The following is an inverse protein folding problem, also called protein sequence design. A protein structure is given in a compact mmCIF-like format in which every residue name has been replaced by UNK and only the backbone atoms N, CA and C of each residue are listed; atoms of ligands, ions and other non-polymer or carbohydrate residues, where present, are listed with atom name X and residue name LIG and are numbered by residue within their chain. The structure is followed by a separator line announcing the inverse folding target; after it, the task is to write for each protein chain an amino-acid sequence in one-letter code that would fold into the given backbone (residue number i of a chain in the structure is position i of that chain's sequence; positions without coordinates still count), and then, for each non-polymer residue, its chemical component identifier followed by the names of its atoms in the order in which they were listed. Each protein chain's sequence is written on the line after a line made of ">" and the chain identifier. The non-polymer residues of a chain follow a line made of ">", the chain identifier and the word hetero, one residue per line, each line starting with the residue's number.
data_IF_586542831297
#
_entry.id   IF_586542831297
#
_cell.length_a   1.000
_cell.length_b   1.000
_cell.length_c   1.000
_cell.angle_alpha   90.00
_cell.angle_beta   90.00
_cell.angle_gamma   90.00
#
_symmetry.space_group_name_H-M   'P 1'
#
loop_
_entity.id
_entity.type
_entity.pdbx_description
1 polymer ?
#
# COMPACT_ATOMS: atom_id res chain seq x y z
N UNK A 1 -3.38 -10.07 -15.31
CA UNK A 1 -3.12 -9.48 -14.25
C UNK A 1 -2.27 -8.60 -14.65
N UNK A 2 -2.17 -7.48 -13.89
CA UNK A 2 -0.97 -6.37 -14.29
C UNK A 2 0.58 -6.75 -13.77
N UNK A 3 0.66 -7.70 -12.81
CA UNK A 3 1.69 -8.34 -12.41
C UNK A 3 2.19 -9.44 -13.38
N UNK A 4 1.62 -10.19 -13.67
CA UNK A 4 1.80 -11.25 -14.56
C UNK A 4 2.46 -10.84 -16.00
N UNK A 5 1.58 -9.97 -16.48
CA UNK A 5 2.31 -9.04 -18.12
C UNK A 5 3.65 -8.17 -17.79
N UNK A 6 3.45 -7.83 -16.31
CA UNK A 6 4.79 -6.88 -15.97
C UNK A 6 5.92 -7.88 -15.63
N UNK A 7 6.00 -9.21 -14.82
CA UNK A 7 6.97 -10.17 -14.88
C UNK A 7 7.38 -11.05 -16.23
N UNK A 8 6.32 -11.40 -17.26
CA UNK A 8 7.38 -11.52 -18.42
C UNK A 8 7.65 -10.20 -19.55
N UNK A 9 7.21 -8.52 -19.24
CA UNK A 9 8.26 -7.95 -19.65
C UNK A 9 9.49 -7.86 -18.89
N UNK A 10 9.85 -8.21 -17.81
CA UNK A 10 10.56 -8.44 -16.84
C UNK A 10 11.73 -9.12 -17.55
N UNK A 11 11.05 -10.51 -17.66
CA UNK A 11 11.94 -11.70 -18.11
C UNK A 11 12.43 -11.52 -19.55
N UNK A 12 11.59 -11.23 -20.49
CA UNK A 12 12.15 -10.82 -21.79
C UNK A 12 13.18 -9.78 -22.03
N UNK A 13 13.40 -8.74 -20.80
CA UNK A 13 14.23 -7.69 -20.72
C UNK A 13 15.41 -8.10 -20.45
N UNK A 14 15.16 -9.31 -19.24
CA UNK A 14 16.67 -9.96 -18.81
C UNK A 14 17.43 -10.90 -19.81
N UNK A 15 16.22 -11.61 -20.47
CA UNK A 15 16.62 -12.21 -21.85
C UNK A 15 17.39 -11.63 -22.87
N UNK A 16 17.18 -10.49 -23.48
CA UNK A 16 17.73 -9.72 -24.39
C UNK A 16 18.95 -8.64 -23.62
N UNK A 17 19.23 -8.70 -22.43
CA UNK A 17 19.96 -7.96 -21.82
C UNK A 17 21.11 -9.24 -21.23
N UNK A 18 20.72 -10.41 -21.69
CA UNK A 18 21.72 -11.70 -21.46
C UNK A 18 22.43 -11.99 -22.61
N UNK A 19 21.57 -11.41 -24.27
CA UNK A 19 21.87 -11.87 -25.17
C UNK A 19 23.60 -10.65 -25.62
N UNK A 20 23.19 -9.38 -25.25
CA UNK A 20 23.61 -8.20 -25.09
C UNK A 20 25.14 -8.33 -24.43
N UNK A 21 25.20 -9.55 -23.48
CA UNK A 21 25.67 -9.75 -22.35
C UNK A 21 25.88 -8.37 -21.46
N UNK A 22 25.04 -8.03 -20.75
CA UNK A 22 25.35 -6.33 -20.10
C UNK A 22 25.55 -6.84 -18.66
N UNK A 23 26.32 -6.16 -18.23
CA UNK A 23 27.07 -6.26 -17.05
C UNK A 23 25.63 -6.39 -15.82
N UNK A 24 24.88 -5.42 -16.10
CA UNK A 24 23.83 -5.07 -14.75
C UNK A 24 22.93 -6.46 -14.98
N UNK A 25 22.54 -7.16 -15.50
CA UNK A 25 21.97 -8.46 -15.29
C UNK A 25 22.62 -9.82 -14.97
N UNK A 26 23.69 -9.54 -15.16
CA UNK A 26 24.94 -11.32 -14.84
C UNK A 26 25.19 -10.54 -13.30
N UNK A 27 25.26 -9.54 -12.96
CA UNK A 27 25.62 -9.31 -11.47
C UNK A 27 24.29 -9.53 -10.30
N UNK A 28 23.82 -10.35 -9.85
CA UNK A 28 22.57 -10.52 -9.00
C UNK A 28 22.52 -9.32 -7.90
N UNK A 29 23.48 -8.88 -7.72
CA UNK A 29 23.56 -7.39 -6.40
C UNK A 29 23.01 -6.31 -7.25
N UNK A 30 23.02 -6.25 -8.54
CA UNK A 30 22.78 -4.64 -8.75
C UNK A 30 21.19 -4.88 -9.49
N UNK A 31 20.84 -5.99 -9.98
CA UNK A 31 19.19 -5.81 -10.32
C UNK A 31 18.70 -6.63 -8.90
N UNK A 32 18.76 -7.35 -8.38
CA UNK A 32 17.56 -7.99 -6.96
C UNK A 32 17.47 -6.51 -6.09
N UNK A 33 18.23 -5.74 -6.28
CA UNK A 33 18.17 -3.90 -4.81
C UNK A 33 16.90 -3.61 -5.66
N UNK A 34 16.90 -3.48 -6.73
CA UNK A 34 15.80 -2.95 -8.08
C UNK A 34 14.43 -3.37 -7.71
N UNK A 35 14.88 -5.02 -7.82
CA UNK A 35 13.46 -5.92 -8.03
C UNK A 35 12.88 -5.48 -7.24
N UNK A 36 13.76 -6.17 -5.57
CA UNK A 36 12.38 -5.86 -4.36
C UNK A 36 12.17 -4.56 -4.00
N UNK A 37 12.96 -3.63 -4.13
CA UNK A 37 12.05 -2.19 -4.40
C UNK A 37 10.32 -1.74 -5.18
N UNK A 38 10.93 -2.22 -6.58
CA UNK A 38 9.86 -2.10 -7.20
C UNK A 38 8.65 -3.15 -6.33
N UNK A 39 8.52 -4.41 -6.63
CA UNK A 39 8.00 -5.46 -5.97
C UNK A 39 7.39 -4.76 -4.50
N UNK A 40 8.31 -4.19 -3.78
CA UNK A 40 7.33 -3.66 -2.11
C UNK A 40 6.28 -2.34 -2.65
N UNK A 41 6.64 -1.87 -3.74
CA UNK A 41 5.49 -0.77 -4.14
C UNK A 41 4.27 -1.31 -4.45
N UNK A 42 4.15 -2.82 -5.06
CA UNK A 42 3.23 -3.50 -5.33
C UNK A 42 2.56 -4.05 -4.33
N UNK A 43 0.95 -3.35 -3.96
CA UNK A 43 0.35 -4.12 -2.77
C UNK A 43 0.14 -5.80 -3.02
N UNK A 44 0.45 -6.48 -4.35
CA UNK A 44 0.51 -7.58 -4.42
C UNK A 44 1.98 -8.36 -4.10
N UNK A 45 2.46 -7.73 -4.59
CA UNK A 45 4.14 -8.29 -4.27
C UNK A 45 4.68 -7.96 -3.16
N UNK A 46 4.75 -7.01 -2.19
CA UNK A 46 5.15 -6.77 -1.06
C UNK A 46 5.02 -7.70 -0.18
N UNK A 47 4.49 -8.44 0.29
CA UNK A 47 4.70 -9.88 0.95
C UNK A 47 5.56 -10.55 0.33
N UNK A 48 5.52 -11.27 -1.13
CA UNK A 48 6.44 -12.01 -1.51
C UNK A 48 8.00 -11.20 -1.32
N UNK A 49 7.75 -9.56 -1.56
CA UNK A 49 9.02 -9.47 -1.71
C UNK A 49 9.82 -9.41 -0.27
N UNK A 50 9.17 -9.25 0.64
CA UNK A 50 9.23 -9.22 2.07
C UNK A 50 9.65 -10.44 2.41
N UNK A 51 9.02 -11.60 2.68
CA UNK A 51 9.41 -12.73 2.47
C UNK A 51 10.54 -13.08 1.40
N UNK A 52 10.75 -12.99 0.12
CA UNK A 52 11.95 -13.36 -0.87
C UNK A 52 13.45 -12.71 -0.38
N UNK A 53 13.20 -11.54 0.34
CA UNK A 53 14.76 -10.81 1.08
C UNK A 53 15.20 -11.68 2.43
N UNK A 54 14.24 -11.99 3.06
CA UNK A 54 14.45 -12.80 4.21
C UNK A 54 14.89 -14.20 3.97
N UNK A 55 14.72 -14.89 3.07
CA UNK A 55 14.75 -16.50 3.13
C UNK A 55 15.69 -16.90 1.64
N UNK A 56 15.41 -16.21 0.52
CA UNK A 56 15.86 -16.11 -0.65
C UNK A 56 17.10 -15.27 -1.61
N UNK A 57 17.07 -14.47 -0.81
CA UNK A 57 18.28 -13.10 -1.51
C UNK A 57 19.50 -13.90 -1.46
N UNK A 58 19.66 -14.40 -0.08
CA UNK A 58 21.57 -15.09 -0.15
C UNK A 58 21.52 -16.38 -1.13
N UNK A 59 20.86 -16.50 -1.70
CA UNK A 59 20.58 -17.77 -2.80
C UNK A 59 21.01 -17.24 -4.35
N UNK A 60 20.12 -15.82 -4.07
CA UNK A 60 20.44 -15.31 -5.65
C UNK A 60 21.86 -14.78 -5.45
N UNK A 61 22.49 -14.15 -4.76
CA UNK A 61 23.70 -13.45 -4.26
C UNK A 61 24.58 -14.64 -4.74
N UNK A 62 24.53 -15.95 -4.09
CA UNK A 62 25.28 -17.06 -3.96
C UNK A 62 25.39 -17.31 -5.50
N UNK A 63 24.64 -17.14 -6.54
CA UNK A 63 24.42 -17.68 -8.25
C UNK A 63 23.55 -19.04 -7.54
N UNK A 64 23.05 -19.40 -6.75
CA UNK A 64 22.44 -20.69 -6.49
C UNK A 64 21.17 -20.41 -7.24
N UNK A 65 20.68 -19.02 -7.36
CA UNK A 65 19.46 -18.91 -8.03
C UNK A 65 19.63 -18.07 -9.32
N UNK A 66 18.69 -18.21 -10.48
CA UNK A 66 18.90 -17.54 -11.54
C UNK A 66 17.59 -16.84 -11.75
N UNK A 67 17.55 -15.94 -12.67
CA UNK A 67 16.75 -14.82 -12.77
C UNK A 67 15.45 -15.23 -13.25
N UNK A 68 15.08 -16.18 -13.74
CA UNK A 68 14.26 -17.52 -14.27
C UNK A 68 13.71 -17.94 -13.24
N UNK A 69 14.68 -18.53 -12.34
CA UNK A 69 13.80 -18.98 -10.52
C UNK A 69 13.08 -18.16 -9.75
N UNK A 70 13.38 -16.68 -10.03
CA UNK A 70 12.75 -15.63 -9.41
C UNK A 70 11.81 -15.27 -10.16
N UNK A 71 11.15 -15.37 -11.57
CA UNK A 71 10.49 -15.11 -11.81
C UNK A 71 9.34 -16.34 -12.11
N UNK A 72 9.72 -17.56 -11.77
CA UNK A 72 8.89 -18.54 -11.45
C UNK A 72 8.39 -18.52 -9.81
N UNK A 73 9.02 -17.90 -9.09
CA UNK A 73 8.46 -17.69 -7.72
C UNK A 73 7.53 -16.85 -7.35
N UNK A 74 7.72 -15.54 -8.16
CA UNK A 74 7.05 -14.70 -8.42
C UNK A 74 5.44 -15.03 -9.05
N UNK A 75 5.68 -16.07 -9.85
CA UNK A 75 4.46 -16.50 -10.96
C UNK A 75 3.39 -17.59 -9.87
N UNK A 76 4.17 -18.51 -9.12
CA UNK A 76 4.14 -19.17 -7.94
C UNK A 76 3.21 -18.40 -6.67
N UNK A 77 3.82 -17.01 -6.68
CA UNK A 77 2.78 -16.70 -5.47
C UNK A 77 2.09 -15.83 -5.75
N UNK A 78 1.75 -15.83 -6.63
CA UNK A 78 0.63 -15.19 -7.44
C UNK A 78 -0.42 -15.56 -7.47
N UNK A 79 -0.19 -17.13 -8.05
CA UNK A 79 -0.97 -18.22 -8.24
C UNK A 79 -1.96 -18.26 -6.69
N UNK A 80 -0.54 -18.31 -5.44
CA UNK A 80 -1.33 -18.42 -4.34
C UNK A 80 -1.69 -17.37 -4.07
N UNK A 81 -1.81 -16.24 -4.24
CA UNK A 81 -2.52 -15.10 -4.22
C UNK A 81 -3.83 -14.88 -4.38
N UNK A 82 -3.94 -15.56 -5.59
CA UNK A 82 -5.15 -15.31 -6.37
C UNK A 82 -6.13 -16.14 -5.77
N UNK A 83 -5.98 -17.38 -5.90
CA UNK A 83 -6.47 -18.62 -5.17
C UNK A 83 -7.26 -18.15 -3.33
N UNK A 84 -6.21 -17.32 -2.92
CA UNK A 84 -6.74 -17.34 -1.50
C UNK A 84 -8.02 -16.10 -1.53
N UNK A 85 -7.52 -14.99 -2.54
CA UNK A 85 -8.92 -14.48 -2.08
C UNK A 85 -10.18 -14.95 -3.42
N UNK A 86 -9.94 -15.92 -3.68
CA UNK A 86 -10.94 -17.01 -4.15
C UNK A 86 -11.99 -17.66 -3.48
N UNK A 87 -10.83 -18.06 -2.19
CA UNK A 87 -11.32 -18.50 -0.93
C UNK A 87 -12.18 -17.79 0.16
N UNK A 88 -12.16 -16.06 0.17
CA UNK A 88 -12.41 -15.63 1.15
C UNK A 88 -14.20 -15.37 1.24
N UNK A 89 -14.69 -15.93 0.83
CA UNK A 89 -15.79 -15.92 0.57
C UNK A 89 -16.98 -16.65 1.66
N UNK A 90 -17.24 -16.45 2.53
CA UNK A 90 -18.32 -17.21 3.49
C UNK A 90 -17.01 -17.58 4.91
N UNK A 91 -16.73 -16.72 5.73
CA UNK A 91 -17.14 -16.90 7.18
C UNK A 91 -18.34 -17.64 7.86
N UNK A 92 -19.64 -18.05 7.83
CA UNK A 92 -20.21 -18.36 8.26
C UNK A 92 -19.71 -18.82 9.50
N UNK A 93 -20.06 -17.75 10.69
CA UNK A 93 -19.96 -18.42 11.80
C UNK A 93 -20.82 -19.61 12.44
N UNK A 94 -20.26 -21.01 12.24
CA UNK A 94 -21.54 -21.80 12.77
C UNK A 94 -22.33 -21.15 14.07
N UNK A 95 -23.62 -20.77 13.93
CA UNK A 95 -24.95 -20.74 14.67
C UNK A 95 -25.20 -21.80 15.49
N UNK A 96 -25.04 -22.17 16.49
CA UNK A 96 -25.20 -23.16 17.41
C UNK A 96 -26.44 -23.60 17.69
N UNK A 97 -27.47 -23.56 16.81
CA UNK A 97 -29.03 -24.21 17.21
C UNK A 97 -29.12 -24.74 18.31
N UNK A 98 -29.10 -24.36 19.33
CA UNK A 98 -29.54 -25.17 20.40
C UNK A 98 -30.78 -25.94 20.44
N UNK A 99 -30.59 -27.32 21.17
CA UNK A 99 -31.35 -28.28 20.36
C UNK A 99 -32.68 -28.47 21.68
N UNK A 100 -33.74 -27.62 21.58
CA UNK A 100 -34.87 -27.37 22.14
C UNK A 100 -35.76 -28.85 21.97
N UNK A 101 -35.53 -29.67 22.79
CA UNK A 101 -36.96 -30.72 22.85
C UNK A 101 -38.37 -30.83 22.74
N UNK A 102 -39.28 -31.78 21.96
CA UNK A 102 -40.44 -31.23 21.41
C UNK A 102 -41.17 -31.05 22.13
N UNK A 103 -42.51 -29.82 21.52
CA UNK A 103 -43.67 -29.58 22.00
C UNK A 103 -44.48 -28.51 22.21
N UNK A 104 -45.51 -29.26 21.25
CA UNK A 104 -46.84 -28.46 21.06
C UNK A 104 -46.71 -26.54 20.25
N UNK A 105 -47.77 -27.11 18.97
CA UNK A 105 -48.22 -25.73 18.75
C UNK A 105 -49.78 -25.00 19.47
N UNK A 106 -50.26 -24.20 19.24
CA UNK A 106 -50.09 -23.52 17.95
C UNK A 106 -50.36 -21.82 18.76
N UNK A 107 -50.42 -21.00 17.32
CA UNK A 107 -51.09 -19.70 17.12
C UNK A 107 -50.67 -18.20 17.78
N UNK A 108 -50.90 -17.46 16.82
CA UNK A 108 -51.11 -15.96 17.20
C UNK A 108 -50.08 -14.87 17.68
N UNK A 109 -49.56 -14.13 16.91
CA UNK A 109 -49.86 -12.69 16.98
C UNK A 109 -48.67 -11.52 17.55
N UNK A 110 -48.91 -10.27 16.10
CA UNK A 110 -48.41 -9.26 17.53
C UNK A 110 -47.33 -8.83 17.51
N UNK A 111 -46.35 -7.64 16.73
CA UNK A 111 -46.32 -6.35 17.30
C UNK A 111 -44.92 -6.04 18.37
N UNK A 112 -44.24 -5.77 18.34
CA UNK A 112 -43.77 -4.26 19.37
C UNK A 112 -43.54 -4.49 20.59
N UNK A 113 -41.98 -4.14 21.19
CA UNK A 113 -41.59 -2.95 21.78
C UNK A 113 -41.66 -3.55 23.24
N UNK A 114 -40.20 -3.14 24.07
CA UNK A 114 -40.12 -2.59 25.46
C UNK A 114 -38.78 -3.43 26.07
N UNK A 115 -37.84 -2.14 26.06
CA UNK A 115 -37.10 -1.88 27.29
C UNK A 115 -36.92 -2.47 28.55
N UNK A 116 -35.86 -3.24 29.00
CA UNK A 116 -35.78 -2.70 30.40
C UNK A 116 -34.47 -3.80 31.15
N UNK A 117 -33.81 -2.81 31.70
CA UNK A 117 -32.73 -3.51 32.51
C UNK A 117 -32.40 -4.58 34.04
N UNK A 118 -31.56 -4.84 34.31
CA UNK A 118 -31.24 -5.19 35.71
C UNK A 118 -30.00 -5.52 36.11
N UNK A 119 -28.91 -5.06 36.34
CA UNK A 119 -27.65 -5.47 36.81
C UNK A 119 -27.53 -6.24 38.41
N UNK A 120 -26.41 -6.49 38.23
CA UNK A 120 -26.15 -6.51 39.97
C UNK A 120 -24.65 -7.51 40.00
N UNK A 121 -23.54 -6.97 40.37
CA UNK A 121 -22.78 -7.44 41.25
C UNK A 121 -22.10 -8.46 41.24
N UNK A 122 -20.63 -9.07 41.45
CA UNK A 122 -19.47 -7.91 42.34
C UNK A 122 -18.32 -9.03 42.59
N UNK A 123 -17.05 -7.80 42.26
CA UNK A 123 -15.86 -7.87 43.28
C UNK A 123 -15.25 -9.67 43.13
N UNK A 124 -13.72 -9.66 43.03
CA UNK A 124 -12.88 -8.99 43.56
C UNK A 124 -11.29 -9.20 42.83
N UNK A 125 -10.37 -8.13 42.69
CA UNK A 125 -8.86 -8.03 42.61
C UNK A 125 -8.29 -8.85 41.76
N UNK A 126 -6.72 -8.72 41.28
CA UNK A 126 -5.74 -7.86 41.06
C UNK A 126 -4.52 -8.18 40.12
N UNK A 127 -4.29 -6.69 39.21
CA UNK A 127 -3.72 -5.85 39.24
C UNK A 127 -2.29 -6.15 38.28
N UNK A 128 -1.93 -5.44 37.18
CA UNK A 128 -0.23 -5.02 36.97
C UNK A 128 -1.04 -3.81 36.12
N UNK A 129 -1.41 -2.77 36.04
CA UNK A 129 -0.21 -1.25 35.93
C UNK A 129 -0.40 -1.27 34.03
N UNK A 130 -1.25 -0.67 33.54
CA UNK A 130 -1.13 0.28 32.39
C UNK A 130 -0.91 1.91 32.74
N UNK A 131 0.37 2.43 32.41
CA UNK A 131 0.40 4.03 32.83
C UNK A 131 -0.21 5.07 32.07
N UNK A 132 -1.11 5.56 32.45
CA UNK A 132 -2.13 6.72 32.21
C UNK A 132 -0.93 7.91 31.79
N UNK A 133 -0.82 8.05 30.36
CA UNK A 133 -0.50 9.08 29.73
C UNK A 133 -1.50 10.66 29.65
N UNK A 134 -1.53 11.36 30.79
CA UNK A 134 -2.53 12.62 30.87
C UNK A 134 -3.04 13.55 29.74
N UNK A 135 -3.81 13.91 29.90
CA UNK A 135 -4.23 15.22 28.80
C UNK A 135 -3.86 16.32 28.91
N UNK A 136 -3.67 17.11 28.54
CA UNK A 136 -3.53 18.42 28.18
C UNK A 136 -3.72 18.77 26.63
N UNK A 137 -5.59 19.67 26.79
CA UNK A 137 -6.63 19.45 26.07
C UNK A 137 -6.39 20.82 25.13
N UNK A 138 -7.21 21.53 23.97
CA UNK A 138 -7.54 22.52 23.15
C UNK A 138 -6.74 22.78 22.27
N UNK A 139 -7.04 22.13 21.00
CA UNK A 139 -7.50 23.43 19.94
C UNK A 139 -8.48 22.27 18.64
N UNK A 140 -9.95 22.38 18.90
CA UNK A 140 -10.78 21.94 18.14
C UNK A 140 -10.09 21.73 16.47
N UNK A 141 -10.77 20.51 15.81
CA UNK A 141 -10.91 20.89 14.29
C UNK A 141 -11.43 19.53 13.69
N UNK A 142 -12.62 19.06 12.78
CA UNK A 142 -12.79 18.00 12.64
C UNK A 142 -12.07 17.71 11.34
N UNK A 143 -11.06 17.06 10.70
CA UNK A 143 -10.90 16.53 9.55
C UNK A 143 -10.22 15.18 9.55
N UNK A 144 -10.59 15.08 8.94
CA UNK A 144 -10.68 13.03 8.65
C UNK A 144 -9.61 13.18 7.34
N UNK A 145 -8.00 13.15 7.92
CA UNK A 145 -7.41 13.24 6.59
C UNK A 145 -7.20 12.09 5.79
N UNK A 146 -8.46 12.62 4.62
CA UNK A 146 -8.23 11.80 3.12
C UNK A 146 -6.89 11.86 3.03
N UNK A 147 -6.40 10.49 3.00
CA UNK A 147 -4.66 10.28 2.38
C UNK A 147 -4.44 10.89 1.16
N UNK A 148 -4.36 11.90 1.13
CA UNK A 148 -4.62 13.08 -0.42
C UNK A 148 -2.56 12.77 -0.84
N UNK A 149 -3.05 11.86 -1.92
CA UNK A 149 -1.87 11.54 -2.88
C UNK A 149 -1.95 12.95 -3.76
N UNK A 150 -0.21 13.19 -4.47
CA UNK A 150 -0.24 14.33 -5.40
C UNK A 150 -0.57 13.76 -6.49
N UNK A 151 -1.18 14.46 -7.19
CA UNK A 151 -1.81 14.27 -8.83
C UNK A 151 -0.30 13.89 -9.75
N UNK A 152 0.79 14.55 -9.30
CA UNK A 152 1.82 14.21 -10.32
C UNK A 152 2.73 13.66 -9.77
N UNK A 153 3.08 13.53 -8.47
CA UNK A 153 4.30 12.95 -8.06
C UNK A 153 3.92 11.45 -7.17
N UNK A 154 2.42 11.04 -7.26
CA UNK A 154 1.64 10.61 -6.25
C UNK A 154 2.52 10.17 -5.15
N UNK A 155 3.05 11.13 -4.38
CA UNK A 155 3.21 11.32 -3.02
C UNK A 155 2.25 11.55 -2.38
N UNK A 156 2.42 10.89 -0.86
CA UNK A 156 1.23 11.10 0.34
C UNK A 156 1.79 12.39 0.97
N UNK A 157 0.50 12.64 1.09
CA UNK A 157 1.18 13.84 2.19
C UNK A 157 1.15 15.38 2.06
N UNK A 158 1.01 15.68 0.53
CA UNK A 158 0.69 16.59 0.06
C UNK A 158 0.44 17.31 -1.09
N UNK A 159 0.09 18.44 -1.31
CA UNK A 159 -1.03 18.20 -2.70
C UNK A 159 -0.18 19.33 -3.92
N UNK A 160 -0.57 19.03 -4.93
CA UNK A 160 0.18 19.22 -5.98
C UNK A 160 1.16 20.96 -6.05
N UNK A 161 0.18 21.61 -4.88
CA UNK A 161 1.06 23.09 -5.21
C UNK A 161 2.16 22.93 -4.05
N UNK A 162 2.33 22.17 -3.63
CA UNK A 162 3.47 21.92 -2.74
C UNK A 162 4.25 20.49 -3.15
N UNK A 163 4.60 20.11 -4.37
CA UNK A 163 5.34 19.50 -4.49
C UNK A 163 6.52 19.29 -5.30
N UNK A 164 6.88 19.32 -4.53
CA UNK A 164 9.04 19.53 -4.93
C UNK A 164 9.32 18.54 -5.89
N UNK A 165 8.67 17.76 -6.60
CA UNK A 165 9.19 17.68 -8.13
C UNK A 165 8.97 18.44 -9.16
N UNK A 166 7.74 19.37 -9.17
CA UNK A 166 6.96 20.06 -9.72
C UNK A 166 7.59 20.99 -9.99
N UNK A 167 8.00 21.77 -8.31
CA UNK A 167 8.35 23.08 -7.99
C UNK A 167 9.58 22.77 -6.52
N UNK A 168 10.69 22.94 -7.72
CA UNK A 168 11.98 22.67 -6.90
C UNK A 168 12.40 23.79 -6.41
N UNK A 169 11.82 25.14 -6.72
CA UNK A 169 11.86 26.18 -6.09
C UNK A 169 11.72 26.54 -4.95
N UNK A 170 10.56 25.52 -4.52
CA UNK A 170 9.93 25.38 -3.35
C UNK A 170 10.82 24.58 -1.90
N UNK A 171 11.70 23.60 -2.55
CA UNK A 171 12.44 23.07 -2.00
C UNK A 171 13.19 23.90 -0.60
N UNK A 172 12.99 24.08 0.80
CA UNK A 172 13.60 24.65 1.62
C UNK A 172 14.99 24.48 1.60
N UNK A 173 15.90 26.18 1.75
CA UNK A 173 17.67 25.71 1.26
C UNK A 173 18.23 24.46 2.63
N UNK A 174 17.58 24.38 3.15
CA UNK A 174 18.13 23.61 4.63
C UNK A 174 17.66 22.50 4.72
N UNK A 175 16.78 21.81 3.68
CA UNK A 175 16.23 20.76 3.90
C UNK A 175 17.25 19.15 3.18
N UNK A 176 17.96 18.66 3.87
CA UNK A 176 18.48 17.57 2.84
C UNK A 176 17.23 16.45 2.02
N UNK A 177 16.40 17.44 1.40
CA UNK A 177 15.63 16.97 0.08
C UNK A 177 16.90 16.63 -0.88
N UNK A 178 16.55 15.58 -1.40
CA UNK A 178 17.13 14.98 -2.63
C UNK A 178 16.19 14.51 -3.75
N UNK A 179 15.93 14.99 -5.14
CA UNK A 179 15.12 14.41 -5.67
C UNK A 179 15.25 13.15 -6.20
N UNK A 180 14.66 12.41 -6.11
CA UNK A 180 14.73 10.78 -6.67
C UNK A 180 13.96 10.93 -8.10
N UNK A 181 15.50 10.56 -8.79
CA UNK A 181 15.55 10.62 -10.39
C UNK A 181 14.26 9.79 -10.64
N UNK A 182 14.10 8.84 -10.53
CA UNK A 182 12.66 7.63 -10.93
C UNK A 182 11.39 8.81 -11.07
N UNK A 183 11.49 9.44 -9.85
CA UNK A 183 9.86 10.12 -9.65
C UNK A 183 9.77 11.27 -10.59
N UNK A 184 11.34 12.22 -10.64
CA UNK A 184 11.28 13.52 -11.69
C UNK A 184 10.37 12.53 -12.98
N UNK A 185 11.46 11.60 -13.52
CA UNK A 185 11.11 10.86 -14.66
C UNK A 185 9.58 10.60 -14.98
N UNK A 186 9.18 10.40 -13.47
CA UNK A 186 7.74 9.70 -13.66
C UNK A 186 6.85 11.49 -13.83
N UNK A 187 7.36 11.88 -13.30
CA UNK A 187 6.19 13.11 -13.31
C UNK A 187 6.13 13.84 -15.01
N UNK A 188 8.08 14.22 -15.63
CA UNK A 188 7.88 14.27 -16.66
C UNK A 188 6.94 13.31 -17.53
N UNK A 189 6.74 12.52 -17.35
CA UNK A 189 6.04 11.24 -18.73
C UNK A 189 4.38 11.70 -18.35
N UNK A 190 4.15 11.84 -16.79
CA UNK A 190 2.88 12.37 -16.66
C UNK A 190 2.84 13.45 -17.53
N UNK A 191 3.24 14.27 -17.00
CA UNK A 191 3.18 15.93 -17.68
C UNK A 191 3.00 16.09 -19.42
N UNK A 192 3.56 14.87 -20.11
CA UNK A 192 3.49 14.75 -21.39
C UNK A 192 2.25 13.81 -21.90
N UNK A 193 1.35 12.79 -20.84
CA UNK A 193 0.79 12.04 -20.92
C UNK A 193 -0.95 12.60 -20.67
N UNK A 194 -0.73 13.21 -19.71
CA UNK A 194 -1.85 14.28 -19.33
C UNK A 194 -2.00 16.07 -19.46
N UNK A 195 -2.61 16.22 -21.02
CA UNK A 195 -2.30 17.47 -20.70
C UNK A 195 -2.44 18.54 -19.72
N UNK A 196 -4.13 17.79 -19.26
CA UNK A 196 -4.96 18.72 -18.24
C UNK A 196 -4.40 18.60 -16.95
N UNK A 197 -3.27 17.77 -16.70
CA UNK A 197 -2.05 18.10 -15.93
C UNK A 197 -1.06 18.98 -15.58
N UNK A 198 -0.93 19.42 -17.02
CA UNK A 198 0.08 20.42 -17.52
C UNK A 198 -0.26 21.76 -17.17
N UNK A 199 -1.60 22.04 -18.08
CA UNK A 199 -2.63 23.30 -17.56
C UNK A 199 -2.34 23.80 -15.67
N UNK A 200 -3.08 22.39 -15.39
CA UNK A 200 -3.11 22.79 -13.47
C UNK A 200 -1.95 22.95 -13.07
N UNK A 201 -0.74 22.59 -13.37
CA UNK A 201 0.86 22.98 -13.28
C UNK A 201 1.27 24.38 -13.51
N UNK A 202 0.70 24.73 -14.73
CA UNK A 202 0.89 25.96 -15.59
C UNK A 202 -0.43 27.17 -13.98
N UNK A 203 -1.57 26.78 -14.09
CA UNK A 203 -2.01 27.61 -13.74
C UNK A 203 -1.70 27.82 -12.20
N UNK A 204 -1.28 27.06 -11.44
CA UNK A 204 -0.72 27.00 -9.85
C UNK A 204 1.06 27.63 -10.35
N UNK A 205 1.32 28.17 -11.10
CA UNK A 205 2.63 28.63 -11.82
C UNK A 205 2.08 29.97 -11.63
N UNK A 206 1.14 30.50 -12.19
CA UNK A 206 0.52 31.86 -12.52
C UNK A 206 0.19 32.15 -11.22
N UNK A 207 -0.64 31.66 -10.27
CA UNK A 207 -1.00 31.89 -8.66
C UNK A 207 0.03 32.25 -8.14
N UNK A 208 1.21 31.28 -8.54
CA UNK A 208 2.55 31.69 -7.10
C UNK A 208 3.34 32.61 -6.98
N UNK A 209 3.09 33.41 -8.71
CA UNK A 209 3.80 34.39 -9.20
C UNK A 209 2.86 35.68 -8.62
N UNK A 210 1.80 35.51 -9.20
CA UNK A 210 1.12 36.37 -8.33
C UNK A 210 0.81 36.65 -7.19
N UNK A 211 0.84 36.10 -6.19
CA UNK A 211 1.23 36.16 -4.94
C UNK A 211 2.99 36.30 -4.36
N UNK A 212 3.52 36.41 -5.20
CA UNK A 212 4.94 36.80 -4.93
C UNK A 212 5.15 38.36 -5.24
N UNK A 213 4.04 39.38 -6.02
CA UNK A 213 4.40 40.45 -5.81
C UNK A 213 3.51 41.36 -5.81
N UNK A 214 2.42 40.78 -4.68
CA UNK A 214 1.65 41.71 -3.28
C UNK A 214 2.60 41.40 -2.36
#
# INVERSE_FOLDING_TARGET
>A
TLVAEWTQQWERIFHLALRYKSSDVMDPATWLGSLLTVARGNPLLGYWASNFRMNKKSQVLSGQMTFREVAKDIRDDMIYVNNEVKRSTKAAFPIFKGEETEGEDPMRGGRSSHRGARGRGSHYKDESTKRKRVDSGAASGPVSKKNTTCKACHGAGHELRNCFYVFPEKVPRQSHFRLNISVKWLVQAMQSADPKLSEEIETVRREERNNKNE
#
